data_IF_394437979576
#
_entry.id   IF_394437979576
#
_cell.length_a   1.000
_cell.length_b   1.000
_cell.length_c   1.000
_cell.angle_alpha   90.00
_cell.angle_beta   90.00
_cell.angle_gamma   90.00
#
_symmetry.space_group_name_H-M   'P 1'
#
loop_
_entity.id
_entity.type
_entity.pdbx_description
1 polymer ?
#
# COMPACT_ATOMS: atom_id res chain seq x y z
N UNK A 1 8.09 20.64 5.67
CA UNK A 1 6.44 20.21 7.03
C UNK A 1 7.11 18.91 6.62
N UNK A 2 6.95 18.43 8.43
CA UNK A 2 6.89 16.74 8.85
C UNK A 2 5.52 16.15 8.28
N UNK A 3 5.92 15.26 7.89
CA UNK A 3 4.64 14.42 7.23
C UNK A 3 4.76 13.03 8.03
N UNK A 4 3.92 12.31 7.05
CA UNK A 4 3.16 10.74 7.52
C UNK A 4 2.78 10.74 5.96
N UNK A 5 2.68 9.65 5.91
CA UNK A 5 1.91 8.65 4.68
C UNK A 5 1.15 7.65 5.00
N UNK A 6 -0.02 7.63 4.54
CA UNK A 6 -1.08 6.44 4.36
C UNK A 6 -0.40 5.36 4.22
N UNK A 7 0.16 4.56 4.37
CA UNK A 7 0.82 3.10 4.05
C UNK A 7 0.10 1.67 3.89
N UNK A 8 -0.65 1.77 2.90
CA UNK A 8 -1.28 0.32 2.21
C UNK A 8 -0.38 -0.53 2.13
N UNK A 9 0.73 -0.75 1.73
CA UNK A 9 1.52 -1.28 0.85
C UNK A 9 1.97 -1.57 -0.11
N UNK A 10 0.84 -0.75 -0.78
CA UNK A 10 0.61 -0.74 -2.31
C UNK A 10 0.89 0.32 -3.23
N UNK A 11 1.36 0.04 -4.39
CA UNK A 11 1.64 1.00 -5.64
C UNK A 11 1.05 2.59 -5.60
N UNK A 12 0.10 2.59 -5.34
CA UNK A 12 -0.20 4.42 -4.89
C UNK A 12 0.29 5.18 -3.46
N UNK A 13 0.22 4.26 -2.55
CA UNK A 13 1.13 4.90 -1.28
C UNK A 13 2.61 4.93 -1.58
N UNK A 14 3.27 3.84 -2.19
CA UNK A 14 4.65 3.93 -2.71
C UNK A 14 4.70 5.00 -3.20
N UNK A 15 4.21 5.22 -4.71
CA UNK A 15 4.04 6.46 -5.38
C UNK A 15 3.80 7.46 -4.87
N UNK A 16 3.10 8.25 -4.21
CA UNK A 16 2.49 9.00 -3.53
C UNK A 16 3.87 9.20 -2.20
N UNK A 17 4.24 8.60 -1.96
CA UNK A 17 5.71 8.96 -1.06
C UNK A 17 6.92 9.27 -1.75
N UNK A 18 6.91 8.86 -3.09
CA UNK A 18 7.92 8.81 -4.20
C UNK A 18 7.89 10.23 -4.59
N UNK A 19 6.48 10.70 -4.71
CA UNK A 19 6.55 12.28 -5.44
C UNK A 19 6.84 13.19 -4.34
N UNK A 20 6.48 13.12 -2.96
CA UNK A 20 6.53 14.08 -2.32
C UNK A 20 7.73 14.02 -1.11
N UNK A 21 8.64 13.06 -0.98
CA UNK A 21 9.62 12.85 -0.60
C UNK A 21 10.46 14.10 -0.73
N UNK A 22 10.87 14.73 -1.42
CA UNK A 22 11.59 15.63 -2.16
C UNK A 22 11.33 17.13 -1.52
N UNK A 23 10.05 17.41 -1.13
CA UNK A 23 9.19 18.45 -1.06
C UNK A 23 8.85 18.58 0.56
N UNK A 24 8.59 17.13 1.39
CA UNK A 24 8.01 17.01 2.51
C UNK A 24 8.95 16.30 3.46
N UNK A 25 8.96 16.36 4.53
CA UNK A 25 9.76 15.10 5.68
C UNK A 25 9.28 14.46 5.72
N UNK A 26 8.75 13.35 5.28
CA UNK A 26 8.13 12.14 5.88
C UNK A 26 9.21 11.76 6.81
N UNK A 27 8.58 11.21 7.83
CA UNK A 27 9.28 10.51 8.97
C UNK A 27 8.30 8.81 9.27
N UNK A 28 7.01 9.31 9.11
CA UNK A 28 6.34 7.97 9.68
C UNK A 28 5.83 7.57 8.38
N UNK A 29 5.17 6.02 8.20
CA UNK A 29 4.64 5.35 7.48
C UNK A 29 3.43 5.21 8.76
N UNK A 30 1.56 5.13 8.12
CA UNK A 30 0.70 4.97 9.24
C UNK A 30 0.05 4.13 8.41
N UNK A 31 -0.51 2.57 9.20
CA UNK A 31 -0.55 1.71 8.45
C UNK A 31 -1.70 1.63 9.81
N UNK A 32 -2.97 1.15 9.02
CA UNK A 32 -4.15 0.81 9.91
C UNK A 32 -4.26 -0.92 9.49
N UNK A 33 -4.21 -1.58 10.45
CA UNK A 33 -4.52 -3.03 10.60
C UNK A 33 -5.64 -3.88 11.37
N UNK A 34 -5.88 -4.95 10.88
CA UNK A 34 -7.21 -5.59 11.42
C UNK A 34 -7.31 -5.51 12.60
N UNK A 35 -8.40 -6.02 13.29
CA UNK A 35 -8.81 -6.10 14.71
C UNK A 35 -7.51 -6.69 15.31
N UNK A 36 -7.42 -8.20 14.60
CA UNK A 36 -6.38 -9.06 15.42
C UNK A 36 -4.97 -8.21 15.00
N UNK A 37 -4.76 -7.36 14.47
CA UNK A 37 -3.65 -6.74 14.29
C UNK A 37 -2.18 -7.24 13.30
N UNK A 38 -2.80 -8.71 13.06
CA UNK A 38 -1.65 -9.60 12.09
C UNK A 38 -1.62 -9.32 10.71
N UNK A 39 -2.84 -8.33 10.30
CA UNK A 39 -2.91 -8.20 8.99
C UNK A 39 -2.82 -6.72 8.12
N UNK A 40 -2.54 -6.19 7.31
CA UNK A 40 -3.19 -4.71 6.98
C UNK A 40 -4.95 -4.98 6.48
N UNK A 41 -5.36 -4.09 6.68
CA UNK A 41 -7.11 -4.26 6.65
C UNK A 41 -7.42 -4.73 5.30
N UNK A 42 -6.74 -4.12 3.96
CA UNK A 42 -7.23 -4.19 2.49
C UNK A 42 -6.16 -5.18 1.76
N UNK A 43 -4.97 -5.11 2.34
CA UNK A 43 -4.20 -5.83 1.23
C UNK A 43 -4.18 -7.36 1.92
N UNK A 44 -4.09 -7.64 3.06
CA UNK A 44 -4.09 -8.46 3.90
C UNK A 44 -2.28 -9.05 4.07
N UNK A 45 -1.92 -7.82 3.72
CA UNK A 45 -0.31 -8.12 4.22
C UNK A 45 -0.01 -8.37 5.74
N UNK A 46 1.22 -9.01 5.92
CA UNK A 46 1.35 -9.58 7.36
C UNK A 46 2.07 -7.90 8.04
N UNK A 47 1.72 -8.04 9.41
CA UNK A 47 2.37 -6.55 9.67
C UNK A 47 4.05 -6.82 9.70
N UNK A 48 4.59 -8.07 9.88
CA UNK A 48 6.00 -8.21 9.80
C UNK A 48 6.87 -7.70 8.43
N UNK A 49 6.17 -7.79 7.01
CA UNK A 49 6.29 -7.74 6.12
C UNK A 49 5.95 -5.85 5.64
N UNK A 50 5.18 -5.60 6.42
CA UNK A 50 5.15 -4.03 6.68
C UNK A 50 6.23 -3.23 7.29
N UNK A 51 6.30 -4.06 8.29
CA UNK A 51 7.63 -3.26 9.31
C UNK A 51 8.56 -3.47 8.68
N UNK A 52 9.49 -4.37 7.51
CA UNK A 52 10.31 -4.75 6.55
C UNK A 52 10.43 -4.08 5.66
N UNK A 53 8.87 -3.08 4.81
CA UNK A 53 8.82 -2.18 4.15
C UNK A 53 9.42 -0.70 4.45
N UNK A 54 9.12 -0.45 5.86
CA UNK A 54 9.52 0.58 6.72
C UNK A 54 11.12 0.56 6.78
N UNK A 55 11.48 -0.44 7.60
CA UNK A 55 12.91 -0.59 7.50
C UNK A 55 13.77 -0.56 6.60
N UNK A 56 13.54 -1.03 5.04
CA UNK A 56 13.94 -0.48 3.79
C UNK A 56 13.73 0.71 3.41
N UNK A 57 12.68 1.38 4.13
CA UNK A 57 12.34 2.91 3.55
C UNK A 57 13.07 3.77 4.31
N UNK A 58 13.68 2.98 5.41
CA UNK A 58 14.11 4.09 6.58
C UNK A 58 13.18 4.72 7.32
N UNK A 59 12.17 4.51 7.44
CA UNK A 59 11.09 5.16 8.12
C UNK A 59 10.45 4.72 9.10
N UNK A 60 9.64 5.28 9.95
CA UNK A 60 9.44 5.03 11.15
C UNK A 60 7.88 4.44 10.79
N UNK A 61 7.42 3.11 11.23
CA UNK A 61 6.17 2.27 11.07
C UNK A 61 5.08 3.12 12.50
N UNK A 62 3.80 3.46 12.00
CA UNK A 62 2.77 3.63 13.15
C UNK A 62 2.03 2.58 12.41
N UNK A 63 1.79 1.30 13.30
CA UNK A 63 0.69 0.59 12.97
C UNK A 63 -0.57 0.55 14.07
N UNK A 64 -1.78 0.49 13.96
CA UNK A 64 -2.79 0.68 15.09
C UNK A 64 -3.35 -0.23 14.45
N UNK A 65 -4.65 -0.98 15.06
CA UNK A 65 -5.65 -2.29 15.04
C UNK A 65 -6.78 -1.21 15.28
N UNK A 66 -7.75 -1.97 14.76
CA UNK A 66 -8.88 -1.33 14.55
C UNK A 66 -10.06 -2.30 14.06
N UNK A 67 -11.77 -1.90 14.34
CA UNK A 67 -12.70 -2.70 13.93
C UNK A 67 -12.64 -1.89 12.52
N UNK A 68 -13.71 -2.34 11.61
CA UNK A 68 -14.37 -0.95 11.14
C UNK A 68 -15.26 -0.17 11.69
N UNK A 69 -16.21 -0.55 12.65
CA UNK A 69 -16.90 0.72 13.27
C UNK A 69 -15.89 1.76 14.04
N UNK A 70 -14.48 1.34 14.61
CA UNK A 70 -13.86 1.75 15.27
C UNK A 70 -12.90 3.25 14.28
N UNK A 71 -12.42 2.62 13.18
CA UNK A 71 -11.58 3.07 11.84
C UNK A 71 -11.23 4.16 12.11
N UNK A 72 -12.40 4.81 11.90
CA UNK A 72 -12.26 6.40 11.51
C UNK A 72 -11.64 7.33 12.93
N UNK A 73 -12.48 6.90 14.19
CA UNK A 73 -12.18 7.52 15.51
C UNK A 73 -10.49 6.94 15.65
N UNK A 74 -10.06 6.14 15.20
CA UNK A 74 -8.93 4.94 15.85
C UNK A 74 -7.98 5.94 14.75
N UNK A 75 -8.14 6.09 13.57
CA UNK A 75 -7.00 7.02 12.42
C UNK A 75 -7.45 8.73 13.29
N UNK A 76 -8.51 9.32 13.74
CA UNK A 76 -8.26 10.46 14.16
C UNK A 76 -7.32 10.67 15.33
N UNK A 77 -7.68 9.90 15.85
CA UNK A 77 -6.75 9.91 17.61
C UNK A 77 -5.47 9.47 17.33
N UNK A 78 -5.07 8.94 16.27
CA UNK A 78 -3.33 8.96 15.82
C UNK A 78 -2.90 9.95 15.44
N UNK A 79 -3.73 10.96 14.52
CA UNK A 79 -3.71 12.07 13.72
C UNK A 79 -3.33 13.25 14.81
N UNK A 80 -3.71 13.09 15.97
CA UNK A 80 -3.50 13.71 16.92
C UNK A 80 -2.59 14.05 17.74
N UNK A 81 -2.30 12.68 17.72
CA UNK A 81 -0.70 12.57 18.61
C UNK A 81 0.34 12.68 17.58
N UNK A 82 -0.01 12.40 16.23
CA UNK A 82 1.53 12.61 15.57
C UNK A 82 1.13 14.43 15.01
N UNK A 83 0.03 14.98 15.77
CA UNK A 83 -0.29 16.62 15.12
C UNK A 83 1.35 17.21 16.17
N UNK A 84 0.57 16.34 17.50
CA UNK A 84 1.53 16.90 18.96
C UNK A 84 2.94 16.56 19.19
N UNK A 85 3.44 15.49 17.52
CA UNK A 85 4.75 15.51 17.76
C UNK A 85 5.49 16.43 16.27
N UNK A 86 4.55 17.29 15.77
CA UNK A 86 4.35 18.48 14.91
C UNK A 86 5.20 17.70 13.63
N UNK A 87 3.44 16.92 13.21
CA UNK A 87 3.28 16.34 12.09
C UNK A 87 2.29 17.40 11.56
N UNK A 88 2.42 18.14 10.12
CA UNK A 88 1.70 19.12 10.40
C UNK A 88 1.49 18.30 8.35
N UNK A 89 1.59 17.46 7.72
CA UNK A 89 0.58 16.80 6.46
C UNK A 89 1.07 15.66 6.95
N UNK A 90 -0.41 15.06 6.19
CA UNK A 90 -0.75 13.79 5.83
C UNK A 90 -0.75 13.07 4.31
N UNK A 91 0.26 12.49 4.01
CA UNK A 91 0.20 11.84 2.40
C UNK A 91 -0.81 10.38 1.94
N UNK A 92 -1.58 10.73 0.72
CA UNK A 92 -2.58 9.69 0.56
C UNK A 92 -2.73 9.51 -1.11
N UNK A 93 -2.94 8.06 -0.88
CA UNK A 93 -2.52 7.35 -2.58
C UNK A 93 -3.71 7.85 -3.57
N UNK A 94 -4.92 7.88 -2.76
CA UNK A 94 -6.03 8.61 -3.55
C UNK A 94 -6.09 9.29 -4.91
N UNK A 95 -6.63 8.58 -5.69
CA UNK A 95 -6.74 9.25 -7.30
C UNK A 95 -7.65 9.96 -7.63
N UNK A 96 -9.00 9.36 -7.83
CA UNK A 96 -10.18 9.74 -8.48
C UNK A 96 -11.47 10.21 -7.49
N UNK A 97 -11.36 8.96 -6.94
CA UNK A 97 -12.81 8.97 -5.53
C UNK A 97 -13.04 9.70 -4.53
N UNK A 98 -14.02 10.54 -5.62
CA UNK A 98 -14.41 11.68 -4.31
C UNK A 98 -14.46 11.83 -2.72
N UNK A 99 -15.65 10.23 -2.70
CA UNK A 99 -15.76 9.86 -1.05
C UNK A 99 -14.51 9.90 0.10
N UNK A 100 -12.92 9.18 -0.81
CA UNK A 100 -12.46 9.03 -0.46
C UNK A 100 -11.12 10.62 0.27
N UNK A 101 -11.49 11.00 -0.81
CA UNK A 101 -10.74 12.42 -0.80
C UNK A 101 -11.25 13.29 0.47
N UNK A 102 -13.43 13.48 0.65
CA UNK A 102 -14.12 14.45 1.39
C UNK A 102 -13.26 13.46 2.88
N UNK A 103 -13.55 12.22 2.87
CA UNK A 103 -13.06 11.55 4.19
C UNK A 103 -11.39 12.01 5.03
N UNK A 104 -10.61 11.73 3.85
CA UNK A 104 -9.30 11.82 4.06
C UNK A 104 -9.49 13.70 4.39
N UNK A 105 -9.81 14.44 3.73
CA UNK A 105 -9.67 15.74 4.24
C UNK A 105 -10.59 16.17 5.31
N UNK A 106 -11.48 15.47 5.80
CA UNK A 106 -12.52 15.56 7.31
C UNK A 106 -11.55 15.25 8.26
N UNK A 107 -10.40 14.07 7.87
CA UNK A 107 -9.79 13.60 9.35
C UNK A 107 -8.59 14.18 9.44
N UNK A 108 -7.91 14.91 8.42
CA UNK A 108 -6.61 15.50 8.51
C UNK A 108 -7.12 16.86 9.25
N UNK A 109 -8.16 17.62 8.46
CA UNK A 109 -8.94 18.51 9.05
C UNK A 109 -9.18 18.18 10.69
N UNK A 110 -10.01 17.83 11.30
CA UNK A 110 -9.96 16.84 12.61
C UNK A 110 -8.96 17.39 13.52
N UNK A 111 -7.90 16.82 12.92
CA UNK A 111 -6.15 16.95 13.51
C UNK A 111 -5.37 18.46 13.39
N UNK A 112 -6.00 19.12 12.64
CA UNK A 112 -5.22 20.08 12.32
C UNK A 112 -4.39 19.97 11.06
N UNK A 113 -4.12 18.75 10.45
CA UNK A 113 -2.96 18.47 9.50
C UNK A 113 -3.34 18.95 7.75
N UNK A 114 -2.63 19.00 7.48
CA UNK A 114 -2.79 19.25 6.04
C UNK A 114 -2.98 18.28 4.94
N UNK A 115 -3.91 17.79 4.28
CA UNK A 115 -4.04 16.51 3.28
C UNK A 115 -3.21 16.64 2.27
N UNK A 116 -2.61 15.99 1.63
CA UNK A 116 -1.95 15.98 0.61
C UNK A 116 -2.03 14.54 -0.39
N UNK A 117 -2.77 14.65 -1.47
CA UNK A 117 -3.04 13.76 -2.33
C UNK A 117 -2.25 14.07 -3.65
N UNK A 118 -0.87 13.59 -4.09
CA UNK A 118 -0.44 13.91 -4.71
C UNK A 118 -0.68 13.14 -6.03
N UNK A 119 -1.22 11.95 -6.34
CA UNK A 119 -1.90 11.51 -7.39
C UNK A 119 -3.71 11.77 -7.93
N UNK A 120 -3.98 12.88 -7.40
CA UNK A 120 -5.63 13.37 -7.32
C UNK A 120 -5.92 13.81 -8.95
N UNK A 121 -7.05 12.85 -9.48
CA UNK A 121 -7.57 13.50 -10.44
C UNK A 121 -6.34 12.80 -12.02
N UNK A 122 -5.32 12.69 -11.50
CA UNK A 122 -4.60 12.31 -13.03
C UNK A 122 -4.75 10.73 -13.10
N UNK A 123 -4.46 10.69 -14.61
CA UNK A 123 -4.68 9.12 -15.66
C UNK A 123 -3.99 8.53 -15.12
N UNK A 124 -5.26 7.31 -14.45
CA UNK A 124 -4.90 5.98 -14.02
C UNK A 124 -3.42 4.89 -14.90
N UNK A 125 -3.61 5.12 -16.02
CA UNK A 125 -2.52 4.38 -16.51
C UNK A 125 -1.44 4.76 -16.41
N UNK A 126 -0.87 6.52 -17.06
CA UNK A 126 0.20 7.05 -16.82
C UNK A 126 0.41 7.16 -15.26
N UNK A 127 -0.40 7.19 -14.16
CA UNK A 127 0.26 6.71 -13.00
C UNK A 127 0.88 5.57 -12.31
N UNK A 128 0.68 4.22 -12.87
CA UNK A 128 0.61 2.73 -13.24
C UNK A 128 2.44 2.84 -14.52
N UNK A 129 2.27 3.38 -15.44
CA UNK A 129 3.36 3.29 -15.89
C UNK A 129 4.42 4.15 -15.32
N UNK A 130 4.42 5.48 -14.57
CA UNK A 130 5.04 6.21 -13.84
C UNK A 130 5.63 5.24 -12.51
N UNK A 131 5.05 4.42 -12.20
CA UNK A 131 5.52 3.69 -11.07
C UNK A 131 6.47 2.61 -11.78
N UNK A 132 5.97 1.64 -12.79
CA UNK A 132 7.07 1.13 -13.35
C UNK A 132 8.39 1.61 -13.66
N UNK A 133 7.90 2.91 -14.62
CA UNK A 133 9.38 3.46 -15.61
C UNK A 133 9.95 4.34 -14.03
N UNK A 134 9.59 4.64 -12.93
CA UNK A 134 10.91 4.68 -12.01
C UNK A 134 10.82 3.67 -11.24
N UNK A 135 11.16 2.43 -11.45
CA UNK A 135 11.84 1.44 -11.14
C UNK A 135 11.20 0.39 -9.97
N UNK A 136 10.23 1.04 -9.87
CA UNK A 136 9.27 -0.15 -8.89
C UNK A 136 9.22 -1.42 -8.87
N UNK A 137 9.04 -2.42 -8.19
CA UNK A 137 8.18 -3.70 -8.58
C UNK A 137 7.19 -3.53 -7.27
N UNK A 138 6.08 -4.41 -7.79
CA UNK A 138 5.61 -4.80 -6.66
C UNK A 138 4.09 -5.93 -8.04
N UNK A 139 4.05 -7.20 -6.19
CA UNK A 139 3.12 -8.25 -6.56
C UNK A 139 1.44 -7.75 -6.58
N UNK A 140 0.59 -8.49 -7.52
CA UNK A 140 -0.88 -8.77 -6.55
C UNK A 140 -0.64 -9.75 -5.95
N UNK A 141 -1.52 -9.46 -4.75
CA UNK A 141 -1.77 -9.49 -3.18
C UNK A 141 -3.04 -10.37 -3.26
N UNK A 142 -4.29 -9.23 -3.25
CA UNK A 142 -5.48 -9.43 -3.51
C UNK A 142 -5.94 -8.96 -5.06
N UNK A 143 -7.35 -10.16 -4.94
CA UNK A 143 -7.96 -9.46 -6.43
C UNK A 143 -9.58 -9.82 -5.99
N UNK A 144 -10.34 -9.30 -6.42
CA UNK A 144 -11.77 -9.22 -6.85
C UNK A 144 -12.20 -9.67 -7.65
N UNK A 145 -13.03 -11.38 -6.98
CA UNK A 145 -13.05 -12.53 -8.04
C UNK A 145 -14.31 -11.84 -8.82
N UNK A 146 -15.17 -11.01 -8.88
CA UNK A 146 -16.21 -10.66 -9.51
C UNK A 146 -14.98 -9.79 -10.87
N UNK A 147 -13.91 -9.72 -10.86
CA UNK A 147 -13.32 -9.03 -11.88
C UNK A 147 -12.05 -9.85 -12.41
N UNK A 148 -11.36 -10.67 -11.38
CA UNK A 148 -10.44 -10.80 -11.97
C UNK A 148 -9.93 -12.47 -11.27
N UNK A 149 -9.72 -13.04 -11.64
CA UNK A 149 -9.60 -14.53 -11.51
C UNK A 149 -7.85 -14.75 -10.71
N UNK A 150 -8.15 -16.09 -9.78
CA UNK A 150 -6.97 -16.29 -8.78
C UNK A 150 -5.28 -16.34 -9.69
N UNK A 151 -5.63 -16.49 -11.02
CA UNK A 151 -4.62 -16.73 -11.63
C UNK A 151 -3.85 -15.00 -11.63
N UNK A 152 -4.10 -13.96 -11.45
CA UNK A 152 -3.72 -13.13 -11.31
C UNK A 152 -2.88 -12.97 -9.98
N UNK A 153 -3.42 -13.46 -8.79
CA UNK A 153 -2.22 -13.46 -7.58
C UNK A 153 -0.92 -13.92 -7.81
N UNK A 154 -0.12 -13.08 -7.57
CA UNK A 154 1.23 -13.67 -7.13
C UNK A 154 2.48 -12.67 -8.75
N UNK A 155 1.27 -12.11 -10.27
CA UNK A 155 1.93 -11.56 -11.12
C UNK A 155 2.28 -10.32 -10.60
N UNK A 156 3.78 -9.16 -11.13
CA UNK A 156 4.34 -8.43 -11.07
C UNK A 156 3.07 -7.38 -11.99
N UNK A 157 3.54 -6.06 -11.45
CA UNK A 157 3.14 -4.57 -12.30
C UNK A 157 4.04 -4.28 -13.28
N UNK A 158 3.93 -5.02 -14.28
CA UNK A 158 4.94 -4.30 -14.98
C UNK A 158 3.82 -4.42 -16.89
N UNK A 159 4.23 -4.28 -17.65
CA UNK A 159 4.00 -3.60 -19.16
C UNK A 159 3.09 -4.94 -19.68
N UNK A 160 3.28 -5.82 -19.59
CA UNK A 160 2.13 -6.99 -19.45
C UNK A 160 1.07 -7.29 -18.99
N UNK A 161 1.49 -6.98 -17.45
CA UNK A 161 0.26 -7.22 -16.89
C UNK A 161 -0.62 -5.59 -17.16
N UNK A 162 0.03 -4.47 -17.73
CA UNK A 162 -1.02 -3.27 -17.96
C UNK A 162 -1.75 -3.99 -19.80
N UNK A 163 -0.56 -4.69 -20.40
CA UNK A 163 -1.51 -5.23 -21.72
C UNK A 163 -2.58 -6.13 -21.64
N UNK A 164 -2.63 -7.34 -20.26
CA UNK A 164 -3.41 -7.98 -20.22
C UNK A 164 -4.49 -7.72 -19.28
N UNK A 165 -4.38 -6.75 -18.43
CA UNK A 165 -5.79 -6.23 -17.74
C UNK A 165 -6.62 -5.28 -18.55
N UNK A 166 -5.63 -4.75 -19.43
CA UNK A 166 -6.74 -3.77 -20.76
C UNK A 166 -7.64 -5.10 -21.59
N UNK A 167 -7.14 -6.27 -21.65
CA UNK A 167 -7.71 -7.27 -22.49
C UNK A 167 -8.91 -7.76 -21.84
N UNK A 168 -8.92 -7.63 -20.43
CA UNK A 168 -10.47 -7.91 -19.50
C UNK A 168 -11.72 -7.35 -19.97
N UNK A 169 -10.92 -6.26 -20.07
CA UNK A 169 -12.27 -4.76 -20.23
C UNK A 169 -13.28 -4.77 -19.33
N UNK A 170 -12.85 -4.91 -18.40
CA UNK A 170 -13.88 -5.11 -17.16
C UNK A 170 -13.33 -4.48 -15.96
N UNK A 171 -11.80 -4.53 -15.77
CA UNK A 171 -10.77 -4.07 -14.89
C UNK A 171 -10.35 -2.74 -14.54
N UNK A 172 -10.33 -2.17 -13.90
CA UNK A 172 -9.26 -0.86 -14.26
C UNK A 172 -8.11 -1.01 -13.88
N UNK A 173 -7.30 -0.36 -14.75
CA UNK A 173 -5.95 -0.49 -14.65
C UNK A 173 -5.20 -0.56 -13.67
N UNK A 174 -6.07 0.74 -12.90
CA UNK A 174 -5.07 0.98 -11.44
C UNK A 174 -5.61 0.46 -10.35
N UNK A 175 -6.91 -0.65 -10.20
CA UNK A 175 -7.19 -1.32 -9.38
C UNK A 175 -8.40 -0.07 -8.73
N UNK A 176 -8.46 1.03 -8.79
CA UNK A 176 -9.45 1.96 -7.76
C UNK A 176 -10.41 1.37 -7.13
N UNK A 177 -11.18 0.93 -7.72
CA UNK A 177 -12.72 0.04 -7.55
C UNK A 177 -12.28 -1.15 -6.92
N UNK A 178 -11.54 -1.22 -6.35
CA UNK A 178 -11.28 -2.26 -5.40
C UNK A 178 -10.52 -3.66 -5.98
N UNK A 179 -10.21 -3.62 -7.38
CA UNK A 179 -10.11 -4.80 -8.68
C UNK A 179 -9.19 -5.91 -7.99
N UNK A 180 -8.03 -5.36 -7.36
CA UNK A 180 -6.83 -5.95 -6.96
C UNK A 180 -6.21 -4.77 -6.10
N UNK A 181 -5.07 -5.63 -5.12
CA UNK A 181 -4.31 -4.97 -4.47
C UNK A 181 -2.78 -5.49 -4.63
N UNK A 182 -2.01 -4.48 -4.40
CA UNK A 182 -0.34 -4.98 -4.28
C UNK A 182 0.23 -4.67 -3.48
N UNK A 183 1.63 -5.59 -3.28
CA UNK A 183 2.91 -5.45 -2.28
C UNK A 183 4.15 -5.19 -2.74
N UNK A 184 4.46 -3.75 -2.70
CA UNK A 184 6.08 -3.23 -3.41
C UNK A 184 6.60 -3.91 -2.83
N UNK A 185 7.65 -4.54 -3.50
CA UNK A 185 9.17 -5.12 -2.88
C UNK A 185 10.15 -4.61 -3.04
N UNK A 186 10.34 -3.60 -4.18
CA UNK A 186 11.55 -3.02 -4.42
C UNK A 186 11.56 -1.39 -5.27
N UNK A 187 11.97 -1.06 -5.17
CA UNK A 187 12.13 0.26 -6.33
C UNK A 187 13.31 1.23 -5.69
N UNK A 188 13.45 2.55 -6.17
CA UNK A 188 14.32 3.72 -5.61
C UNK A 188 14.64 4.11 -4.43
N UNK A 189 13.35 4.02 -3.96
CA UNK A 189 13.11 4.24 -2.24
C UNK A 189 13.92 3.26 -1.08
N UNK A 190 13.85 1.90 -1.91
CA UNK A 190 13.92 1.00 -0.61
C UNK A 190 15.68 0.74 -0.81
N UNK A 191 16.06 0.67 0.22
CA UNK A 191 17.72 0.51 0.62
C UNK A 191 18.22 -0.90 0.25
N UNK A 192 16.90 -1.75 -0.07
CA UNK A 192 17.20 -3.25 -0.71
C UNK A 192 15.66 -3.95 -0.96
N UNK A 193 15.55 -4.75 -1.84
CA UNK A 193 14.48 -5.36 -2.03
C UNK A 193 14.32 -6.76 -1.00
N UNK A 194 12.62 -6.28 -0.68
CA UNK A 194 12.28 -6.95 0.02
C UNK A 194 12.23 -9.03 -0.43
N UNK A 195 12.70 -9.90 0.47
CA UNK A 195 12.70 -11.20 0.08
C UNK A 195 11.47 -11.79 0.34
N UNK A 196 10.26 -12.80 0.01
CA UNK A 196 9.96 -13.28 0.07
C UNK A 196 9.23 -14.39 -0.76
N UNK A 197 8.16 -15.34 -0.14
CA UNK A 197 7.73 -16.65 -1.00
C UNK A 197 5.98 -16.49 -0.70
N UNK A 198 5.78 -16.81 -1.79
CA UNK A 198 4.49 -16.82 -2.00
C UNK A 198 3.90 -18.15 -1.24
N UNK A 199 3.06 -17.55 -0.06
CA UNK A 199 2.59 -19.14 0.49
C UNK A 199 0.62 -19.40 -0.10
N UNK A 200 -0.06 -19.79 0.95
CA UNK A 200 -1.48 -19.72 0.20
C UNK A 200 -2.43 -18.78 -0.18
N UNK A 201 -3.09 -19.40 -0.90
CA UNK A 201 -3.93 -18.39 -1.65
C UNK A 201 -5.44 -18.99 -0.84
N UNK A 202 -6.17 -17.97 -0.22
CA UNK A 202 -7.24 -18.33 0.30
C UNK A 202 -8.44 -17.16 -0.14
N UNK A 203 -9.61 -17.83 0.06
CA UNK A 203 -10.91 -17.15 -0.06
C UNK A 203 -11.26 -16.02 0.74
N UNK A 204 -11.44 -15.14 0.96
CA UNK A 204 -12.58 -14.21 1.69
C UNK A 204 -13.83 -13.62 1.02
N UNK A 205 -15.11 -14.18 1.02
CA UNK A 205 -15.82 -14.08 0.23
C UNK A 205 -15.61 -13.28 -0.80
N UNK A 206 -15.50 -12.62 -1.69
CA UNK A 206 -15.60 -11.99 -3.03
C UNK A 206 -13.98 -11.68 -3.36
N UNK A 207 -13.00 -11.83 -2.21
CA UNK A 207 -11.66 -11.42 -2.41
C UNK A 207 -10.67 -13.12 -2.07
N UNK A 208 -9.78 -12.80 -2.84
CA UNK A 208 -8.87 -13.58 -3.11
C UNK A 208 -7.53 -13.38 -2.53
N UNK A 209 -6.91 -13.60 -1.18
CA UNK A 209 -5.77 -13.24 -0.98
C UNK A 209 -4.52 -14.27 -1.75
N UNK A 210 -3.43 -13.79 -1.99
CA UNK A 210 -1.75 -14.51 -1.58
C UNK A 210 -1.49 -14.04 -0.64
N UNK A 211 -1.34 -15.66 0.28
CA UNK A 211 -0.20 -14.77 1.81
C UNK A 211 1.51 -14.38 1.16
N UNK A 212 1.79 -13.54 1.79
CA UNK A 212 3.27 -13.39 1.25
C UNK A 212 3.89 -13.73 3.22
N UNK A 213 4.82 -14.91 2.65
CA UNK A 213 5.94 -15.28 4.05
C UNK A 213 7.13 -14.85 3.87
N UNK A 214 7.82 -13.23 4.90
CA UNK A 214 9.08 -12.77 4.89
C UNK A 214 10.07 -13.72 4.85
N UNK A 215 11.17 -13.71 3.72
CA UNK A 215 12.40 -14.90 4.08
C UNK A 215 13.54 -13.70 4.84
N UNK A 216 14.03 -13.92 5.83
CA UNK A 216 15.26 -13.86 6.32
C UNK A 216 16.75 -13.96 5.43
N UNK A 217 17.95 -13.33 5.89
CA UNK A 217 18.97 -13.24 4.77
C UNK A 217 19.37 -14.64 5.63
N UNK A 218 19.09 -15.35 6.59
CA UNK A 218 19.63 -16.10 7.10
C UNK A 218 19.02 -17.86 6.52
N UNK A 219 17.63 -17.57 5.87
CA UNK A 219 16.70 -18.50 5.53
C UNK A 219 17.53 -19.23 3.88
N UNK A 220 18.59 -18.76 3.27
CA UNK A 220 19.31 -18.89 1.93
C UNK A 220 20.48 -20.01 2.10
N UNK A 221 20.80 -20.20 3.21
CA UNK A 221 22.18 -21.44 3.69
C UNK A 221 21.11 -23.20 3.48
N UNK A 222 20.17 -22.99 3.56
CA UNK A 222 19.42 -24.56 3.36
C UNK A 222 18.31 -24.87 2.38
N UNK A 223 19.24 -25.00 1.15
CA UNK A 223 17.96 -25.16 -0.32
C UNK A 223 18.36 -24.48 -1.34
N UNK A 224 19.43 -25.25 -2.18
CA UNK A 224 20.06 -25.56 -3.90
C UNK A 224 21.31 -26.12 -3.89
N UNK A 225 21.03 -27.07 -3.14
CA UNK A 225 22.15 -28.54 -4.22
C UNK A 225 21.46 -29.07 -4.48
N UNK A 226 21.00 -29.02 -6.21
CA UNK A 226 21.11 -29.85 -7.44
C UNK A 226 20.62 -29.50 -8.65
#
# INVERSE_FOLDING_TARGET
MKAFVSWSSGKESCLSLFRTQKKLQVEYLFNMAAEDGRHSRSHGIGSDLIQSQADALGLALIQRNSSWPDYEETFKKTLVGLKEEGVTAGVFGDIDVQAHRDWVEGVCGFAGIKAVLPLWQEQREPLVREFIDAGFRAVVVCVNSRYLGREWLGREIDDKFIADIKKTGTSDIAGERGEYHTFVFDGPLFKKPLKFSAGEKRQDNEYCFLELVGRSNNDLTNGDGI
#
